data_IF_952785810650
#
_entry.id   IF_952785810650
#
_cell.length_a   1.000
_cell.length_b   1.000
_cell.length_c   1.000
_cell.angle_alpha   90.00
_cell.angle_beta   90.00
_cell.angle_gamma   90.00
#
_symmetry.space_group_name_H-M   'P 1'
#
loop_
_entity.id
_entity.type
_entity.pdbx_description
1 polymer ?
#
# COMPACT_ATOMS: atom_id res chain seq x y z
N UNK A 1 22.85 -0.30 9.18
CA UNK A 1 21.91 -1.65 9.43
C UNK A 1 22.58 -2.14 8.19
N UNK A 2 22.66 -3.75 7.88
CA UNK A 2 23.13 -4.48 7.01
C UNK A 2 21.35 -5.48 6.69
N UNK A 3 21.41 -4.73 5.25
CA UNK A 3 19.75 -5.34 4.36
C UNK A 3 20.17 -6.42 4.65
N UNK A 4 19.51 -7.71 5.06
CA UNK A 4 19.25 -8.78 5.02
C UNK A 4 18.65 -9.53 4.02
N UNK A 5 18.74 -10.79 3.42
CA UNK A 5 17.84 -11.21 2.26
C UNK A 5 16.63 -11.70 3.08
N UNK A 6 16.68 -12.20 4.47
CA UNK A 6 15.15 -11.86 5.29
C UNK A 6 14.41 -10.80 5.22
N UNK A 7 15.05 -9.44 5.56
CA UNK A 7 14.15 -8.45 6.02
C UNK A 7 13.46 -7.94 4.19
N UNK A 8 14.36 -8.60 2.87
CA UNK A 8 13.69 -8.38 1.63
C UNK A 8 12.70 -9.32 1.50
N UNK A 9 12.55 -10.55 1.86
CA UNK A 9 12.09 -12.02 2.07
C UNK A 9 10.58 -11.71 2.95
N UNK A 10 10.75 -10.96 3.80
CA UNK A 10 9.61 -10.53 4.54
C UNK A 10 8.99 -9.13 3.99
N UNK A 11 9.46 -8.31 3.26
CA UNK A 11 8.96 -7.25 2.46
C UNK A 11 8.18 -8.02 1.49
N UNK A 12 8.76 -8.69 0.94
CA UNK A 12 7.92 -9.53 -0.36
C UNK A 12 6.35 -10.37 -0.25
N UNK A 13 6.67 -10.78 1.54
CA UNK A 13 5.85 -12.06 2.19
C UNK A 13 4.78 -10.88 2.15
N UNK A 14 4.99 -9.61 2.86
CA UNK A 14 4.09 -8.36 2.92
C UNK A 14 3.40 -8.23 2.23
N UNK A 15 4.23 -7.88 0.92
CA UNK A 15 3.67 -7.12 -0.48
C UNK A 15 2.30 -8.75 -0.88
N UNK A 16 2.94 -9.51 -0.84
CA UNK A 16 1.75 -11.13 -1.14
C UNK A 16 0.37 -10.60 -0.03
N UNK A 17 0.63 -10.61 1.45
CA UNK A 17 -0.29 -10.28 1.79
C UNK A 17 -1.14 -9.63 1.76
N UNK A 18 -0.51 -8.25 1.80
CA UNK A 18 -1.16 -6.89 1.38
C UNK A 18 -2.15 -6.73 -0.01
N UNK A 19 -1.70 -7.47 -1.37
CA UNK A 19 -2.57 -7.97 -2.59
C UNK A 19 -3.73 -9.00 -2.00
N UNK A 20 -3.15 -10.13 -1.52
CA UNK A 20 -4.01 -10.98 -0.81
C UNK A 20 -5.87 -10.26 -0.19
N UNK A 21 -4.99 -9.63 0.74
CA UNK A 21 -6.18 -8.62 1.45
C UNK A 21 -7.02 -8.26 0.72
N UNK A 22 -6.22 -6.96 -0.52
CA UNK A 22 -6.89 -6.40 -1.30
C UNK A 22 -8.34 -6.85 -2.26
N UNK A 23 -7.70 -8.10 -2.76
CA UNK A 23 -8.27 -8.62 -3.31
C UNK A 23 -9.54 -9.59 -3.10
N UNK A 24 -9.37 -9.99 -1.24
CA UNK A 24 -10.56 -10.37 -0.53
C UNK A 24 -11.58 -9.73 0.20
N UNK A 25 -11.17 -8.08 -0.23
CA UNK A 25 -11.71 -6.96 -0.09
C UNK A 25 -12.95 -6.59 -0.29
N UNK A 26 -12.35 -6.42 -1.95
CA UNK A 26 -13.14 -6.21 -3.28
C UNK A 26 -14.22 -7.82 -3.37
N UNK A 27 -13.47 -8.87 -3.31
CA UNK A 27 -14.43 -9.95 -3.75
C UNK A 27 -15.81 -9.90 -2.51
N UNK A 28 -15.39 -9.95 -1.61
CA UNK A 28 -16.30 -9.86 -0.40
C UNK A 28 -17.01 -8.52 -0.63
N UNK A 29 -16.68 -7.34 -1.38
CA UNK A 29 -17.41 -6.07 -1.31
C UNK A 29 -18.80 -6.32 -2.48
N UNK A 30 -17.94 -6.86 -3.38
CA UNK A 30 -18.77 -7.26 -4.48
C UNK A 30 -19.85 -8.15 -4.48
N UNK A 31 -19.37 -8.97 -3.59
CA UNK A 31 -20.60 -10.52 -3.08
C UNK A 31 -21.63 -9.56 -2.21
N UNK A 32 -21.46 -8.36 -1.25
CA UNK A 32 -22.34 -7.48 -0.79
C UNK A 32 -23.07 -7.03 -1.90
N UNK A 33 -22.28 -6.23 -2.67
CA UNK A 33 -23.38 -5.70 -3.38
C UNK A 33 -24.56 -6.63 -4.45
N UNK A 34 -24.03 -7.79 -4.52
CA UNK A 34 -24.73 -8.84 -5.61
C UNK A 34 -25.63 -9.17 -4.92
N UNK A 35 -25.87 -9.57 -3.08
CA UNK A 35 -26.62 -9.89 -2.17
C UNK A 35 -27.86 -8.68 -1.68
N UNK A 36 -27.63 -7.66 -1.94
CA UNK A 36 -28.42 -6.31 -1.92
C UNK A 36 -28.07 -6.17 -0.43
N UNK A 37 -26.88 -6.40 0.12
CA UNK A 37 -26.45 -5.90 1.31
C UNK A 37 -25.29 -4.88 1.45
N UNK A 38 -26.18 -3.33 0.51
CA UNK A 38 -25.32 -2.63 0.11
C UNK A 38 -24.33 -1.67 1.03
N UNK A 39 -25.14 -1.61 2.39
CA UNK A 39 -24.26 -1.14 4.00
C UNK A 39 -23.21 -1.51 3.91
N UNK A 40 -23.07 -3.18 4.11
CA UNK A 40 -21.76 -3.61 4.30
C UNK A 40 -20.78 -3.44 3.59
N UNK A 41 -21.12 -3.80 1.42
CA UNK A 41 -20.32 -3.57 1.19
C UNK A 41 -19.98 -2.18 1.19
N UNK A 42 -20.23 -1.02 1.10
CA UNK A 42 -19.99 0.19 1.38
C UNK A 42 -18.60 0.46 2.93
N UNK A 43 -19.13 -0.25 3.68
CA UNK A 43 -18.22 -0.26 4.95
C UNK A 43 -17.12 -0.76 4.66
N UNK A 44 -16.80 -2.24 3.96
CA UNK A 44 -15.76 -3.09 3.52
C UNK A 44 -14.71 -2.15 2.68
N UNK A 45 -15.31 -1.66 1.55
CA UNK A 45 -14.82 -0.97 0.92
C UNK A 45 -14.26 0.90 1.64
N UNK A 46 -14.83 1.59 2.53
CA UNK A 46 -14.29 2.30 2.94
C UNK A 46 -12.97 2.47 4.15
N UNK A 47 -13.52 1.15 5.17
CA UNK A 47 -12.38 0.46 5.20
C UNK A 47 -11.48 0.33 4.95
N UNK A 48 -10.93 -0.41 3.42
CA UNK A 48 -10.32 -0.75 2.71
C UNK A 48 -9.41 0.61 2.27
N UNK A 49 -10.41 1.72 1.53
CA UNK A 49 -9.48 2.93 1.26
C UNK A 49 -9.18 3.47 2.29
N UNK A 50 -9.88 3.39 3.69
CA UNK A 50 -8.74 4.38 4.91
C UNK A 50 -7.58 3.90 4.95
N UNK A 51 -8.03 2.42 5.21
CA UNK A 51 -6.34 2.07 5.29
C UNK A 51 -5.25 2.20 4.67
N UNK A 52 -5.82 2.31 3.52
CA UNK A 52 -4.45 2.28 2.22
C UNK A 52 -4.51 3.78 2.48
N UNK A 53 -5.35 4.67 2.51
CA UNK A 53 -4.86 6.09 2.62
C UNK A 53 -4.00 6.48 3.55
N UNK A 54 -4.07 5.70 4.91
CA UNK A 54 -3.70 5.98 6.11
C UNK A 54 -1.81 5.75 5.34
N UNK A 55 -1.59 4.02 5.24
CA UNK A 55 -0.04 3.68 4.56
C UNK A 55 0.11 4.61 3.30
N UNK A 56 -0.58 4.75 2.60
CA UNK A 56 0.04 6.07 1.58
C UNK A 56 0.62 7.44 2.21
N UNK A 57 0.12 8.07 3.26
CA UNK A 57 0.13 9.44 3.97
C UNK A 57 1.58 8.87 4.57
N UNK A 58 1.60 7.97 5.33
CA UNK A 58 2.94 7.31 6.14
C UNK A 58 4.04 7.43 5.19
N UNK A 59 3.55 6.44 4.02
CA UNK A 59 4.66 6.51 2.97
C UNK A 59 5.01 7.71 2.47
N UNK A 60 4.47 8.73 2.10
CA UNK A 60 4.89 9.62 1.30
C UNK A 60 5.58 10.83 2.37
N UNK A 61 5.38 10.94 3.91
CA UNK A 61 6.02 11.86 4.54
C UNK A 61 7.23 10.62 4.98
N UNK A 62 7.34 9.70 4.56
CA UNK A 62 8.91 9.29 4.35
C UNK A 62 9.73 9.47 3.39
N UNK A 63 8.87 9.35 2.42
CA UNK A 63 9.42 10.14 1.05
C UNK A 63 9.94 11.40 0.87
N UNK A 64 8.87 12.35 1.48
CA UNK A 64 9.09 13.90 1.90
C UNK A 64 10.58 14.13 2.77
N UNK A 65 10.72 13.16 3.36
CA UNK A 65 11.88 12.84 4.39
C UNK A 65 13.35 12.90 3.83
N UNK A 66 13.40 11.86 2.91
CA UNK A 66 14.26 11.27 2.44
C UNK A 66 14.54 11.99 1.33
N UNK A 67 13.53 12.60 0.36
CA UNK A 67 14.05 13.36 -0.72
C UNK A 67 14.49 14.77 -0.17
N UNK A 68 14.26 15.29 1.65
CA UNK A 68 15.02 16.49 1.78
C UNK A 68 16.47 16.24 1.63
N UNK A 69 16.64 14.68 1.99
CA UNK A 69 17.97 14.17 2.44
C UNK A 69 18.78 13.70 1.37
N UNK A 70 18.11 13.32 0.22
CA UNK A 70 18.76 13.37 -1.40
C UNK A 70 19.01 14.39 -1.90
N UNK A 71 18.55 15.80 -1.77
CA UNK A 71 18.99 16.61 -2.46
C UNK A 71 18.49 16.64 -3.87
N UNK A 72 17.29 16.53 -4.13
CA UNK A 72 16.46 16.48 -5.59
C UNK A 72 17.87 15.61 -6.42
N UNK A 73 17.14 14.17 -6.93
CA UNK A 73 17.27 13.49 -8.32
C UNK A 73 16.33 12.13 -8.63
N UNK A 74 15.31 12.60 -9.57
CA UNK A 74 14.76 11.85 -9.78
C UNK A 74 13.06 11.63 -9.48
N UNK A 75 11.95 12.66 -9.53
CA UNK A 75 10.99 12.87 -9.14
C UNK A 75 9.96 12.13 -10.02
N UNK A 76 9.69 11.11 -10.85
CA UNK A 76 8.79 10.59 -11.17
C UNK A 76 8.72 9.01 -11.22
N UNK A 77 9.84 8.66 -11.51
CA UNK A 77 10.19 7.16 -11.67
C UNK A 77 9.86 6.40 -9.44
N UNK A 78 10.15 7.60 -9.14
CA UNK A 78 9.81 7.16 -7.15
C UNK A 78 8.20 7.45 -7.40
N UNK A 79 7.75 7.90 -7.38
CA UNK A 79 6.55 8.51 -7.25
C UNK A 79 5.50 7.61 -7.84
N UNK A 80 5.64 6.82 -8.88
CA UNK A 80 5.26 5.38 -9.73
C UNK A 80 5.45 4.45 -8.69
N UNK A 81 6.35 4.59 -8.17
CA UNK A 81 7.01 3.07 -7.16
C UNK A 81 6.09 3.10 -6.13
N UNK A 82 6.01 4.85 -5.44
CA UNK A 82 5.05 4.87 -4.65
C UNK A 82 3.35 4.47 -4.42
N UNK A 83 3.13 5.03 -5.83
CA UNK A 83 1.55 4.77 -6.19
C UNK A 83 1.47 3.17 -5.99
N UNK A 84 2.09 2.25 -6.63
CA UNK A 84 2.15 0.93 -6.64
C UNK A 84 2.57 0.46 -5.10
N UNK A 85 3.16 1.40 -3.55
CA UNK A 85 3.70 0.74 -2.58
C UNK A 85 4.60 0.24 -2.92
N UNK A 86 5.54 0.49 -3.60
CA UNK A 86 6.95 0.00 -3.90
C UNK A 86 8.11 0.71 -2.90
N UNK A 87 7.30 1.58 -1.89
CA UNK A 87 8.51 2.75 -1.23
C UNK A 87 9.37 1.72 0.11
N UNK A 88 9.06 0.29 -0.35
CA UNK A 88 10.10 -0.65 0.20
C UNK A 88 11.42 -1.31 -0.40
N UNK A 89 11.21 -0.92 -1.49
CA UNK A 89 12.26 -1.22 -2.50
C UNK A 89 13.56 -0.25 -2.44
N UNK A 90 13.46 1.20 -1.84
CA UNK A 90 14.07 1.81 -2.35
C UNK A 90 14.71 2.14 -1.57
N UNK A 91 15.08 1.16 -0.60
CA UNK A 91 16.11 1.59 0.78
C UNK A 91 17.01 -0.06 1.06
#
# INVERSE_FOLDING_TARGET
MKYTKLNFMLSVLGIIIYITDLIVDIWVSVRFFCEGRNVFGILTVSFMLFGTLVVQCFSYSWFKADLKKAGQENQHCFLLLHCLQGGVFTR
#
